data_IF_869892864180
#
_entry.id   IF_869892864180
#
_cell.length_a   1.000
_cell.length_b   1.000
_cell.length_c   1.000
_cell.angle_alpha   90.00
_cell.angle_beta   90.00
_cell.angle_gamma   90.00
#
_symmetry.space_group_name_H-M   'P 1'
#
loop_
_entity.id
_entity.type
_entity.pdbx_description
1 polymer ?
#
# COMPACT_ATOMS: atom_id res chain seq x y z
N UNK A 1 -13.68 -10.16 -31.20
CA UNK A 1 -12.91 -10.09 -30.05
C UNK A 1 -13.41 -8.99 -29.23
N UNK A 2 -14.83 -9.42 -28.53
CA UNK A 2 -15.15 -7.84 -27.25
C UNK A 2 -14.10 -8.16 -26.45
N UNK A 3 -13.64 -6.42 -26.50
CA UNK A 3 -13.10 -5.78 -25.36
C UNK A 3 -13.68 -6.19 -24.06
N UNK A 4 -13.27 -6.67 -22.96
CA UNK A 4 -13.78 -6.74 -22.31
C UNK A 4 -13.80 -4.80 -21.37
N UNK A 5 -14.84 -4.93 -20.71
CA UNK A 5 -15.14 -3.63 -20.15
C UNK A 5 -14.30 -3.11 -19.14
N UNK A 6 -13.64 -1.82 -20.15
CA UNK A 6 -12.91 -0.91 -18.90
C UNK A 6 -13.60 -0.80 -17.78
N UNK A 7 -12.62 -1.62 -16.92
CA UNK A 7 -12.96 -1.16 -15.27
C UNK A 7 -12.83 0.20 -14.95
N UNK A 8 -13.57 0.92 -14.64
CA UNK A 8 -13.97 2.45 -14.05
C UNK A 8 -12.66 2.70 -13.10
N UNK A 9 -11.95 3.76 -13.70
CA UNK A 9 -10.86 4.03 -13.13
C UNK A 9 -10.89 4.08 -11.26
N UNK A 10 -10.12 3.84 -10.76
CA UNK A 10 -9.88 3.63 -9.37
C UNK A 10 -9.96 5.50 -8.88
N UNK A 11 -10.95 5.96 -7.78
CA UNK A 11 -10.94 7.18 -7.28
C UNK A 11 -9.83 7.15 -5.95
N UNK A 12 -9.33 8.56 -5.79
CA UNK A 12 -8.49 8.67 -4.83
C UNK A 12 -10.10 9.53 -3.51
N UNK A 13 -9.67 10.06 -2.61
CA UNK A 13 -10.23 10.19 -0.90
C UNK A 13 -11.22 11.84 -1.84
N UNK A 14 -10.78 12.31 -2.42
CA UNK A 14 -11.16 13.87 -3.55
C UNK A 14 -12.08 13.57 -4.37
N UNK A 15 -12.38 12.46 -5.09
CA UNK A 15 -13.03 11.53 -6.30
C UNK A 15 -12.73 11.99 -7.20
N UNK A 16 -11.53 12.20 -7.36
CA UNK A 16 -10.51 12.48 -8.50
C UNK A 16 -9.64 11.16 -8.85
N UNK A 17 -9.29 10.77 -9.89
CA UNK A 17 -8.56 10.13 -10.61
C UNK A 17 -7.07 9.62 -9.14
N UNK A 18 -7.31 8.03 -9.02
CA UNK A 18 -5.90 7.55 -8.09
C UNK A 18 -4.82 7.45 -8.48
N UNK A 19 -3.86 8.37 -8.10
CA UNK A 19 -2.30 8.93 -8.12
C UNK A 19 -1.67 7.21 -7.85
N UNK A 20 -0.76 7.83 -8.75
CA UNK A 20 0.55 6.20 -8.13
C UNK A 20 1.10 6.37 -6.74
N UNK A 21 0.69 5.37 -5.56
CA UNK A 21 1.77 5.80 -4.60
C UNK A 21 3.79 5.46 -4.76
N UNK A 22 3.43 4.07 -4.96
CA UNK A 22 4.88 4.37 -5.89
C UNK A 22 5.13 2.88 -6.31
N UNK A 23 5.74 2.86 -7.42
CA UNK A 23 5.53 2.17 -8.57
C UNK A 23 7.18 1.13 -8.17
N UNK A 24 8.16 1.47 -7.41
CA UNK A 24 9.60 0.60 -7.06
C UNK A 24 9.89 1.61 -6.14
N UNK A 25 9.25 0.35 -5.04
CA UNK A 25 9.82 0.90 -3.25
C UNK A 25 11.31 0.50 -2.93
N UNK A 26 11.79 1.70 -2.73
CA UNK A 26 13.30 1.85 -2.27
C UNK A 26 14.18 0.90 -3.36
N UNK A 27 13.97 0.89 -5.04
CA UNK A 27 14.84 0.67 -6.01
C UNK A 27 14.97 -1.18 -5.65
N UNK A 28 13.43 -1.76 -5.25
CA UNK A 28 13.61 -2.92 -5.22
C UNK A 28 12.86 -3.67 -6.77
N UNK A 29 12.66 -2.53 -7.33
CA UNK A 29 11.82 -3.23 -8.65
C UNK A 29 10.49 -3.52 -8.64
N UNK A 30 9.73 -3.40 -6.93
CA UNK A 30 8.55 -3.94 -6.62
C UNK A 30 7.76 -2.33 -6.48
N UNK A 31 6.76 -2.87 -7.31
CA UNK A 31 5.79 -1.42 -6.94
C UNK A 31 4.93 -2.01 -5.43
N UNK A 32 4.13 -1.05 -4.72
CA UNK A 32 3.31 -0.96 -3.35
C UNK A 32 1.92 -1.37 -3.79
N UNK A 33 0.94 -1.26 -3.00
CA UNK A 33 -0.21 -1.76 -3.05
C UNK A 33 -0.28 -3.41 -3.31
N UNK A 34 -1.97 -3.68 -3.00
CA UNK A 34 -1.76 -5.04 -3.05
C UNK A 34 -1.94 -6.46 -3.63
N UNK A 35 -1.82 -5.49 -5.37
CA UNK A 35 -1.85 -6.02 -6.70
C UNK A 35 -0.15 -5.46 -7.31
N UNK A 36 0.94 -4.93 -6.14
CA UNK A 36 2.09 -4.60 -6.55
C UNK A 36 2.16 -3.92 -8.07
N UNK A 37 1.04 -2.91 -8.18
CA UNK A 37 0.99 -2.17 -9.46
C UNK A 37 1.19 -0.66 -9.24
N UNK A 38 1.87 -0.48 -8.24
CA UNK A 38 1.91 0.72 -7.47
C UNK A 38 1.03 1.84 -7.00
N UNK A 39 -0.52 1.38 -7.04
CA UNK A 39 -1.46 1.99 -6.36
C UNK A 39 -2.10 1.12 -5.05
N UNK A 40 -2.80 2.20 -4.59
CA UNK A 40 -3.82 1.76 -3.22
C UNK A 40 -5.02 1.54 -3.78
N UNK A 41 -4.92 1.28 -5.16
CA UNK A 41 -6.27 0.10 -5.56
C UNK A 41 -6.65 -1.00 -4.55
N UNK A 42 -7.91 -1.59 -4.57
CA UNK A 42 -8.37 -2.81 -3.85
C UNK A 42 -9.64 -3.45 -4.66
N UNK A 43 -10.19 -4.63 -4.13
CA UNK A 43 -11.20 -5.75 -4.57
C UNK A 43 -11.17 -6.59 -3.89
N UNK A 44 -12.15 -7.50 -3.76
CA UNK A 44 -12.90 -8.66 -3.14
C UNK A 44 -11.43 -9.34 -2.52
N UNK A 45 -10.14 -9.29 -3.45
CA UNK A 45 -9.59 -10.69 -2.82
C UNK A 45 -8.74 -9.66 -1.53
N UNK A 46 -8.79 -8.67 -1.35
CA UNK A 46 -7.92 -7.59 -0.63
C UNK A 46 -8.83 -7.39 0.91
N UNK A 47 -8.52 -8.50 1.41
CA UNK A 47 -9.61 -8.04 2.60
C UNK A 47 -9.09 -7.12 3.68
N UNK A 48 -7.78 -6.79 3.70
CA UNK A 48 -7.13 -5.73 4.29
C UNK A 48 -7.35 -4.61 3.79
N UNK A 49 -7.37 -4.42 2.94
CA UNK A 49 -7.69 -3.01 2.73
C UNK A 49 -6.84 -2.01 2.59
N UNK A 50 -5.59 -2.50 1.55
CA UNK A 50 -4.34 -1.35 1.29
C UNK A 50 -4.71 -0.29 0.66
N UNK A 51 -5.72 0.75 1.02
CA UNK A 51 -6.48 1.71 0.32
C UNK A 51 -5.60 3.08 0.97
N UNK A 52 -4.91 3.38 2.01
CA UNK A 52 -3.90 4.18 2.65
C UNK A 52 -2.73 4.35 2.01
N UNK A 53 -2.28 5.15 0.99
CA UNK A 53 -0.74 5.47 0.66
C UNK A 53 -0.20 6.78 1.71
N UNK A 54 0.96 5.72 2.61
CA UNK A 54 1.50 6.37 3.59
C UNK A 54 2.58 6.95 3.27
N UNK A 55 3.86 7.48 3.81
CA UNK A 55 4.59 7.76 3.60
C UNK A 55 5.69 7.39 5.14
N UNK A 56 6.36 6.56 4.78
CA UNK A 56 6.80 6.18 6.65
C UNK A 56 7.86 6.45 6.70
N UNK A 57 7.79 6.72 8.52
CA UNK A 57 8.64 7.55 9.37
C UNK A 57 9.46 6.81 9.91
N UNK A 58 10.50 6.54 10.71
CA UNK A 58 11.19 5.97 11.62
C UNK A 58 10.08 5.70 12.74
N UNK A 59 9.31 6.68 13.28
CA UNK A 59 8.23 6.64 14.36
C UNK A 59 7.28 5.58 14.03
N UNK A 60 6.87 6.00 12.94
CA UNK A 60 5.50 5.08 12.58
C UNK A 60 5.65 3.65 12.05
N UNK A 61 7.05 3.54 11.37
CA UNK A 61 7.48 1.58 11.81
C UNK A 61 7.83 1.32 13.20
N UNK A 62 8.34 2.43 14.55
CA UNK A 62 8.14 1.67 15.69
C UNK A 62 7.32 1.01 15.94
N UNK A 63 6.38 2.58 16.12
CA UNK A 63 4.64 1.68 16.61
C UNK A 63 3.97 1.02 15.46
N UNK A 64 4.00 0.91 14.51
CA UNK A 64 3.37 -0.07 13.65
C UNK A 64 3.75 -1.50 14.33
N UNK A 65 5.24 -1.49 14.31
CA UNK A 65 6.03 -3.33 14.66
C UNK A 65 5.48 -3.51 16.35
N UNK A 66 5.25 -2.05 17.07
CA UNK A 66 4.74 -2.56 18.44
C UNK A 66 3.61 -3.18 18.77
N UNK A 67 2.71 -2.91 17.74
CA UNK A 67 1.09 -3.41 17.36
C UNK A 67 0.65 -4.44 16.66
N UNK A 68 2.22 -4.81 16.23
CA UNK A 68 2.49 -6.62 15.34
C UNK A 68 2.27 -6.50 14.39
N UNK A 69 2.68 -5.05 13.82
CA UNK A 69 2.78 -4.71 11.92
C UNK A 69 3.83 -4.37 11.55
N UNK A 70 4.90 -5.67 11.62
CA UNK A 70 6.50 -4.67 11.53
C UNK A 70 6.98 -4.45 9.98
N UNK A 71 6.10 -3.47 9.50
CA UNK A 71 6.64 -2.85 8.45
C UNK A 71 8.00 -3.13 7.58
N UNK A 72 9.06 -2.93 8.32
CA UNK A 72 10.36 -3.13 7.61
C UNK A 72 10.79 -5.02 7.79
N UNK A 73 9.91 -5.92 8.25
CA UNK A 73 10.70 -6.84 7.76
C UNK A 73 10.27 -6.98 6.20
N UNK A 74 11.19 -7.61 5.65
CA UNK A 74 10.53 -8.34 4.26
C UNK A 74 10.29 -9.72 4.38
N UNK A 75 9.02 -9.64 3.59
CA UNK A 75 8.48 -10.90 3.51
C UNK A 75 8.74 -11.20 1.12
N UNK A 76 9.49 -12.02 1.26
CA UNK A 76 10.17 -12.53 -0.20
C UNK A 76 8.93 -13.16 -1.18
N UNK A 77 8.18 -14.32 -0.31
CA UNK A 77 6.83 -15.05 -0.57
C UNK A 77 5.64 -13.96 -1.12
N UNK A 78 5.81 -12.60 -0.41
CA UNK A 78 4.65 -11.85 -1.03
C UNK A 78 4.88 -10.63 -1.85
N UNK A 79 6.40 -10.81 -2.24
CA UNK A 79 6.96 -9.48 -3.03
C UNK A 79 7.00 -8.13 -1.97
N UNK A 80 7.31 -8.61 -0.87
CA UNK A 80 7.06 -7.47 0.36
C UNK A 80 8.59 -6.88 0.78
N UNK A 81 9.12 -6.40 0.26
CA UNK A 81 11.13 -5.64 0.39
C UNK A 81 11.13 -5.19 2.07
N UNK A 82 10.21 -4.84 2.45
CA UNK A 82 10.41 -4.19 3.47
C UNK A 82 9.92 -2.77 3.00
N UNK A 83 9.96 -2.00 4.38
CA UNK A 83 9.52 -0.54 4.23
C UNK A 83 10.47 0.35 4.87
N UNK A 84 11.39 1.42 4.32
CA UNK A 84 12.04 2.10 5.38
C UNK A 84 11.38 3.52 5.32
N UNK A 85 11.90 4.37 6.61
CA UNK A 85 11.50 5.89 6.66
C UNK A 85 11.94 6.37 5.56
N UNK A 86 11.13 7.26 4.50
CA UNK A 86 11.03 8.27 4.06
C UNK A 86 9.93 7.03 2.26
N UNK A 87 10.06 5.62 2.70
CA UNK A 87 9.22 4.99 1.50
C UNK A 87 7.65 5.07 1.52
N UNK A 88 7.49 5.46 -0.06
CA UNK A 88 5.88 5.58 0.23
C UNK A 88 5.24 3.99 0.07
N UNK A 89 3.97 3.58 0.78
CA UNK A 89 3.26 2.60 0.76
C UNK A 89 1.91 2.19 1.37
N UNK A 90 1.31 1.47 0.55
CA UNK A 90 0.09 0.99 0.94
C UNK A 90 -0.61 0.23 1.96
N UNK A 91 -0.86 1.22 2.73
CA UNK A 91 -1.22 0.15 3.92
C UNK A 91 -2.74 -0.04 4.07
N UNK A 92 -3.20 -1.22 5.04
CA UNK A 92 -4.41 -1.55 5.46
C UNK A 92 -5.10 -0.38 5.99
N UNK A 93 -6.74 -0.06 5.91
CA UNK A 93 -7.07 0.65 6.40
C UNK A 93 -7.36 0.27 8.20
N UNK A 94 -7.22 -0.51 8.20
CA UNK A 94 -8.14 -0.58 9.56
C UNK A 94 -6.45 -0.83 10.74
N UNK A 95 -5.33 -0.83 9.98
CA UNK A 95 -3.95 -1.01 10.41
C UNK A 95 -3.29 0.84 10.79
N UNK A 96 -3.94 1.66 9.60
CA UNK A 96 -3.55 2.94 10.00
C UNK A 96 -4.63 3.50 10.53
N UNK A 97 -6.02 3.35 10.76
CA UNK A 97 -7.22 3.75 11.41
C UNK A 97 -6.29 3.44 13.32
N UNK A 98 -5.97 2.07 13.49
CA UNK A 98 -5.08 1.65 14.70
C UNK A 98 -4.02 2.68 15.21
N UNK A 99 -3.78 3.29 13.94
CA UNK A 99 -1.52 4.01 14.66
C UNK A 99 -1.87 5.80 14.59
N UNK A 100 -3.28 5.98 14.14
CA UNK A 100 -3.67 7.53 14.37
C UNK A 100 -4.28 8.33 15.19
N UNK A 101 -4.99 6.93 15.98
CA UNK A 101 -5.64 7.82 17.38
C UNK A 101 -4.28 7.98 18.41
#
# INVERSE_FOLDING_TARGET
SAAEPAREPARNVLGTELSCCCADVHGSGIGTGFYRDGYCSTGPDDAGRHTVCIEATEKFLAVSAAVGNPLHQPIPQFMFPGVRPGDRWCLCASRYAQLIE
#
